data_IF_479605589939
#
_entry.id   IF_479605589939
#
_cell.length_a   1.000
_cell.length_b   1.000
_cell.length_c   1.000
_cell.angle_alpha   90.00
_cell.angle_beta   90.00
_cell.angle_gamma   90.00
#
_symmetry.space_group_name_H-M   'P 1'
#
loop_
_entity.id
_entity.type
_entity.pdbx_description
1 polymer ?
#
# COMPACT_ATOMS: atom_id res chain seq x y z
N UNK A 1 -18.16 13.80 -3.07
CA UNK A 1 -19.13 14.82 -3.05
C UNK A 1 -19.39 16.12 -2.52
N UNK A 2 -20.03 16.83 -3.59
CA UNK A 2 -19.64 18.68 -3.48
C UNK A 2 -20.76 18.92 -2.67
N UNK A 3 -22.10 18.23 -2.05
CA UNK A 3 -23.34 18.86 -1.63
C UNK A 3 -23.79 17.55 -1.32
N UNK A 4 -25.00 17.55 0.32
CA UNK A 4 -25.37 16.51 0.99
C UNK A 4 -26.18 15.55 0.14
N UNK A 5 -27.02 15.93 -1.17
CA UNK A 5 -27.74 15.46 -1.84
C UNK A 5 -26.94 14.07 -2.56
N UNK A 6 -25.71 14.69 -2.84
CA UNK A 6 -25.15 13.58 -3.61
C UNK A 6 -24.44 12.80 -2.90
N UNK A 7 -24.09 13.24 -1.08
CA UNK A 7 -23.32 12.21 -0.62
C UNK A 7 -24.43 11.75 0.07
N UNK A 8 -25.88 11.63 0.28
CA UNK A 8 -26.86 10.30 0.08
C UNK A 8 -26.84 9.96 -0.90
N UNK A 9 -26.48 9.88 -2.25
CA UNK A 9 -27.03 8.63 -3.08
C UNK A 9 -25.85 7.75 -3.46
N UNK A 10 -24.73 8.98 -2.31
CA UNK A 10 -23.14 7.53 -2.78
C UNK A 10 -23.54 6.36 -1.35
N UNK A 11 -24.16 6.82 -0.17
CA UNK A 11 -24.07 6.43 0.86
C UNK A 11 -25.23 5.07 0.44
N UNK A 12 -26.07 5.16 -0.32
CA UNK A 12 -26.73 3.82 -0.76
C UNK A 12 -26.14 2.69 -1.67
N UNK A 13 -24.23 3.30 -1.93
CA UNK A 13 -23.92 2.16 -2.94
C UNK A 13 -22.34 1.64 -1.99
N UNK A 14 -21.98 2.49 -1.04
CA UNK A 14 -21.07 1.79 -0.06
C UNK A 14 -21.60 1.84 1.07
N UNK A 15 -21.48 0.70 1.80
CA UNK A 15 -21.78 -0.02 3.55
C UNK A 15 -21.32 1.14 4.39
N UNK A 16 -21.79 1.30 5.62
CA UNK A 16 -21.65 1.46 6.59
C UNK A 16 -19.69 0.36 6.88
N UNK A 17 -18.96 1.24 8.00
CA UNK A 17 -18.94 2.59 8.07
C UNK A 17 -18.03 2.99 6.79
N UNK A 18 -18.08 4.05 6.57
CA UNK A 18 -17.82 5.67 5.91
C UNK A 18 -16.46 5.95 6.35
N UNK A 19 -15.79 6.23 5.53
CA UNK A 19 -14.44 7.38 6.00
C UNK A 19 -14.71 8.84 5.23
N UNK A 20 -14.88 9.89 5.51
CA UNK A 20 -15.48 11.06 4.95
C UNK A 20 -14.01 11.72 5.27
N UNK A 21 -13.63 12.26 3.78
CA UNK A 21 -12.07 13.25 3.65
C UNK A 21 -12.42 14.86 2.79
N UNK A 22 -12.33 15.16 4.04
CA UNK A 22 -12.08 16.97 3.22
C UNK A 22 -11.18 16.81 2.05
N UNK A 23 -11.18 17.65 1.10
CA UNK A 23 -10.24 17.60 -0.12
C UNK A 23 -9.64 18.44 0.02
N UNK A 24 -8.60 18.52 0.00
CA UNK A 24 -7.51 19.35 0.08
C UNK A 24 -6.78 19.96 1.82
N UNK A 25 -7.35 19.07 3.03
CA UNK A 25 -7.13 19.63 3.42
C UNK A 25 -5.43 18.95 4.56
N UNK A 26 -5.02 19.11 5.37
CA UNK A 26 -3.40 18.91 5.76
C UNK A 26 -3.90 17.74 7.33
N UNK A 27 -2.88 16.99 7.33
CA UNK A 27 -3.00 16.08 8.57
C UNK A 27 -4.14 15.06 8.42
N UNK A 28 -5.15 15.28 7.75
CA UNK A 28 -6.13 14.41 8.17
C UNK A 28 -7.12 15.47 9.26
N UNK A 29 -7.15 16.69 8.87
CA UNK A 29 -8.11 17.58 9.33
C UNK A 29 -9.77 17.76 8.91
N UNK A 30 -10.56 17.59 9.81
CA UNK A 30 -11.94 17.04 9.47
C UNK A 30 -12.45 16.17 9.01
N UNK A 31 -11.28 15.18 8.76
CA UNK A 31 -11.98 13.58 8.56
C UNK A 31 -12.60 12.87 9.32
N UNK A 32 -13.54 11.94 9.47
CA UNK A 32 -14.65 11.55 9.94
C UNK A 32 -15.01 10.02 9.54
N UNK A 33 -15.10 9.18 10.74
CA UNK A 33 -15.65 8.07 10.04
C UNK A 33 -17.24 7.97 10.46
N UNK A 34 -18.02 7.61 9.73
CA UNK A 34 -19.49 7.67 9.89
C UNK A 34 -20.21 5.77 10.37
N UNK A 35 -20.35 5.43 11.59
CA UNK A 35 -20.70 4.21 11.28
C UNK A 35 -22.50 4.01 11.51
N UNK A 36 -23.18 5.04 11.37
CA UNK A 36 -24.34 4.87 11.44
C UNK A 36 -25.27 6.31 10.45
N UNK A 37 -26.25 6.07 9.92
CA UNK A 37 -26.98 7.07 9.19
C UNK A 37 -27.71 8.60 9.53
N UNK A 38 -27.40 8.35 11.29
CA UNK A 38 -27.81 9.29 11.71
C UNK A 38 -27.05 10.34 12.20
N UNK A 39 -25.87 10.15 11.80
CA UNK A 39 -24.67 11.19 12.02
C UNK A 39 -23.89 11.30 10.47
N UNK A 40 -24.41 10.52 9.64
CA UNK A 40 -23.84 10.97 8.45
C UNK A 40 -23.74 12.22 7.81
N UNK A 41 -25.10 13.03 7.97
CA UNK A 41 -25.52 14.34 7.37
C UNK A 41 -24.62 15.53 7.99
N UNK A 42 -24.54 15.44 9.19
CA UNK A 42 -23.98 16.39 10.20
C UNK A 42 -22.29 16.50 9.81
N UNK A 43 -21.58 14.67 9.72
CA UNK A 43 -20.39 14.88 9.37
C UNK A 43 -20.06 15.31 7.69
N UNK A 44 -20.52 15.20 7.19
CA UNK A 44 -20.61 15.19 5.65
C UNK A 44 -20.58 16.46 5.69
N UNK A 45 -21.81 17.56 6.33
CA UNK A 45 -21.81 18.84 6.45
C UNK A 45 -20.36 19.28 6.88
N UNK A 46 -19.73 18.93 8.17
CA UNK A 46 -18.67 19.48 9.03
C UNK A 46 -17.41 19.23 7.67
N UNK A 47 -17.30 18.18 6.81
CA UNK A 47 -16.46 17.58 5.67
C UNK A 47 -16.43 18.58 4.76
N UNK A 48 -17.49 18.80 4.26
CA UNK A 48 -17.56 20.39 3.28
C UNK A 48 -17.26 21.54 3.68
N UNK A 49 -17.76 21.69 4.90
CA UNK A 49 -17.25 23.53 5.18
C UNK A 49 -15.70 23.22 5.85
N UNK A 50 -15.09 22.23 6.42
CA UNK A 50 -13.57 21.66 6.13
C UNK A 50 -12.58 21.82 5.18
N UNK A 51 -13.79 22.06 4.08
CA UNK A 51 -12.67 21.63 2.66
C UNK A 51 -12.73 23.44 1.91
N UNK A 52 -11.35 23.61 1.13
CA UNK A 52 -11.55 25.07 0.66
C UNK A 52 -11.94 25.13 -0.72
N UNK A 53 -12.53 23.77 -1.16
CA UNK A 53 -12.97 23.99 -2.30
C UNK A 53 -14.57 23.51 -2.27
N UNK A 54 -15.02 23.14 -0.91
CA UNK A 54 -16.51 22.10 -0.59
C UNK A 54 -16.97 21.01 -1.07
N UNK A 55 -15.34 19.89 -0.90
CA UNK A 55 -15.51 18.76 -1.20
C UNK A 55 -15.41 17.48 -0.30
N UNK A 56 -15.94 16.71 -0.47
CA UNK A 56 -15.71 15.22 0.12
C UNK A 56 -15.18 14.14 -0.08
N UNK A 57 -14.41 13.13 -0.03
CA UNK A 57 -14.28 12.43 -0.32
C UNK A 57 -15.30 10.98 0.72
N UNK A 58 -16.08 10.18 -0.32
CA UNK A 58 -16.42 9.26 1.21
C UNK A 58 -15.94 7.82 0.46
N UNK A 59 -15.46 6.93 1.29
CA UNK A 59 -14.55 5.16 1.25
C UNK A 59 -15.24 5.08 1.71
N UNK A 60 -15.13 3.75 1.38
CA UNK A 60 -15.39 2.43 2.46
C UNK A 60 -14.69 2.07 3.03
N UNK A 61 -15.03 1.73 4.56
CA UNK A 61 -13.89 1.88 5.86
C UNK A 61 -13.62 0.43 5.56
N UNK A 62 -11.82 0.23 5.93
CA UNK A 62 -11.09 -0.75 5.87
C UNK A 62 -10.60 -1.19 7.10
N UNK A 63 -11.64 -0.67 8.30
CA UNK A 63 -11.20 -1.00 10.09
C UNK A 63 -11.21 -2.07 9.97
N UNK A 64 -9.89 -2.55 10.53
CA UNK A 64 -10.19 -3.46 11.14
C UNK A 64 -9.66 -5.03 10.05
N UNK A 65 -9.49 -4.58 8.59
CA UNK A 65 -8.81 -5.50 7.70
C UNK A 65 -7.25 -5.64 8.10
N UNK A 66 -7.14 -6.82 8.13
CA UNK A 66 -5.34 -6.97 7.90
C UNK A 66 -4.10 -5.83 6.60
N UNK A 67 -3.53 -5.47 7.28
CA UNK A 67 -2.55 -4.96 6.33
C UNK A 67 -1.74 -5.61 5.94
N UNK A 68 -1.19 -5.31 4.46
CA UNK A 68 -0.05 -6.15 3.78
C UNK A 68 0.64 -5.09 3.05
N UNK A 69 2.09 -4.80 2.95
CA UNK A 69 2.94 -3.99 2.31
C UNK A 69 3.79 -5.22 1.12
N UNK A 70 3.55 -4.77 -0.10
CA UNK A 70 4.73 -5.42 -0.72
C UNK A 70 5.91 -4.29 -0.84
N UNK A 71 7.36 -4.87 -0.74
CA UNK A 71 8.21 -4.34 -1.69
C UNK A 71 8.53 -4.56 -3.19
N UNK A 72 8.38 -3.80 -4.21
CA UNK A 72 8.69 -4.16 -5.90
C UNK A 72 9.44 -3.44 -6.56
N UNK A 73 10.20 -3.75 -7.29
CA UNK A 73 11.40 -3.18 -8.41
C UNK A 73 11.10 -3.06 -9.36
N UNK A 74 11.45 -2.30 -10.75
CA UNK A 74 10.89 -2.59 -11.96
C UNK A 74 12.40 -1.86 -12.44
N UNK A 75 12.39 -2.58 -13.66
CA UNK A 75 13.47 -1.36 -14.33
C UNK A 75 12.94 -1.37 -15.62
N UNK A 76 13.77 -0.51 -16.44
CA UNK A 76 13.72 0.11 -17.88
C UNK A 76 13.30 -1.57 -18.95
N UNK A 77 13.68 -2.28 -18.85
CA UNK A 77 13.10 -3.90 -19.32
C UNK A 77 11.91 -4.68 -18.85
N UNK A 78 11.73 -3.77 -17.98
CA UNK A 78 10.16 -4.70 -17.35
C UNK A 78 10.78 -5.97 -16.76
N UNK A 79 11.66 -5.97 -16.16
CA UNK A 79 11.74 -6.94 -15.16
C UNK A 79 11.64 -6.67 -13.95
N UNK A 80 10.62 -7.46 -13.58
CA UNK A 80 9.93 -6.77 -12.41
C UNK A 80 10.57 -7.75 -10.56
N UNK A 81 10.68 -7.18 -10.23
CA UNK A 81 11.20 -7.92 -8.97
C UNK A 81 10.24 -7.83 -7.74
N UNK A 82 9.35 -8.92 -6.75
CA UNK A 82 8.88 -8.95 -5.36
C UNK A 82 10.28 -9.07 -4.22
N UNK A 83 10.73 -7.88 -3.96
CA UNK A 83 12.05 -8.15 -2.65
C UNK A 83 11.49 -9.14 -1.33
N UNK A 84 10.31 -8.10 -1.17
CA UNK A 84 10.41 -8.91 0.34
C UNK A 84 8.41 -8.43 0.72
N UNK A 85 8.07 -9.18 1.74
CA UNK A 85 6.12 -9.48 1.85
C UNK A 85 6.33 -8.89 2.69
N UNK A 86 5.73 -7.96 3.24
CA UNK A 86 5.41 -7.51 4.62
C UNK A 86 4.17 -7.51 5.30
N UNK A 87 4.38 -7.43 6.49
CA UNK A 87 2.93 -8.06 7.73
C UNK A 87 3.03 -6.98 8.65
N UNK A 88 1.33 -5.57 8.11
CA UNK A 88 1.70 -5.05 9.69
C UNK A 88 0.58 -5.59 10.75
N UNK A 89 1.09 -6.05 12.05
CA UNK A 89 0.32 -6.62 13.02
C UNK A 89 -0.58 -6.18 13.68
N UNK A 90 -1.18 -4.94 13.74
CA UNK A 90 -2.03 -3.93 13.89
C UNK A 90 -2.93 -3.96 12.91
N UNK A 91 -4.67 -4.20 13.06
CA UNK A 91 -5.32 -3.94 12.04
C UNK A 91 -5.20 -2.50 11.39
N UNK A 92 -5.97 -2.54 9.97
CA UNK A 92 -6.19 -0.95 9.44
C UNK A 92 -6.88 -0.47 10.55
N UNK A 93 -6.71 0.83 10.02
CA UNK A 93 -6.54 2.49 11.41
C UNK A 93 -5.58 2.61 12.42
N UNK A 94 -4.62 1.65 12.46
CA UNK A 94 -3.34 1.85 12.93
C UNK A 94 -2.72 2.43 11.98
N UNK A 95 -1.92 3.73 12.27
CA UNK A 95 -0.49 4.41 11.01
C UNK A 95 0.28 3.05 11.16
N UNK A 96 0.88 2.49 9.98
CA UNK A 96 1.90 1.74 9.82
C UNK A 96 3.05 1.82 10.83
N UNK A 97 3.55 3.26 10.85
CA UNK A 97 4.76 3.65 11.29
C UNK A 97 4.51 3.51 12.94
N UNK A 98 3.64 3.03 13.48
CA UNK A 98 3.12 2.78 15.10
C UNK A 98 2.91 1.12 14.93
N UNK A 99 2.85 0.19 13.90
CA UNK A 99 2.27 -0.78 14.23
C UNK A 99 3.35 -1.27 14.15
N UNK A 100 3.71 -3.12 14.84
CA UNK A 100 4.78 -4.18 14.70
C UNK A 100 4.90 -4.69 13.52
N UNK A 101 6.07 -4.56 12.32
CA UNK A 101 5.89 -4.72 11.06
C UNK A 101 6.77 -6.17 11.43
N UNK A 102 6.38 -6.79 10.44
CA UNK A 102 6.66 -8.82 9.95
C UNK A 102 7.54 -8.88 8.85
N UNK A 103 8.33 -9.38 8.16
CA UNK A 103 8.80 -9.51 7.01
C UNK A 103 9.80 -11.29 7.31
N UNK A 104 9.34 -12.45 6.53
CA UNK A 104 7.96 -11.92 4.99
C UNK A 104 6.77 -11.92 6.22
N UNK A 105 5.72 -11.69 5.48
CA UNK A 105 4.52 -11.50 6.16
C UNK A 105 4.22 -13.27 6.21
N UNK A 106 2.99 -13.17 7.65
CA UNK A 106 3.36 -14.83 7.88
C UNK A 106 1.66 -15.27 7.87
N UNK A 107 0.14 -14.69 7.54
CA UNK A 107 -1.19 -15.00 8.10
C UNK A 107 -1.60 -15.20 6.84
N UNK A 108 -0.73 -14.87 5.50
CA UNK A 108 -1.52 -15.19 3.82
C UNK A 108 -1.31 -16.65 3.22
N UNK A 109 -2.04 -17.61 3.32
CA UNK A 109 -1.70 -18.39 1.86
C UNK A 109 -1.02 -18.06 1.14
N UNK A 110 -0.29 -19.11 0.44
CA UNK A 110 0.15 -19.45 -0.92
C UNK A 110 -0.37 -18.64 -1.99
N UNK A 111 -1.46 -18.90 -2.30
CA UNK A 111 -2.64 -18.44 -2.94
C UNK A 111 -2.96 -17.16 -2.88
N UNK A 112 -3.45 -16.49 -1.48
CA UNK A 112 -3.54 -15.20 -1.38
C UNK A 112 -2.46 -14.31 -1.52
N UNK A 113 -1.45 -14.77 -1.07
CA UNK A 113 0.02 -14.19 -1.40
C UNK A 113 0.60 -14.05 -2.65
N UNK A 114 0.39 -14.96 -3.79
CA UNK A 114 0.55 -14.76 -5.06
C UNK A 114 -0.57 -14.15 -6.07
N UNK A 115 -1.87 -14.04 -5.68
CA UNK A 115 -2.88 -12.87 -5.78
C UNK A 115 -2.44 -11.39 -5.65
N UNK A 116 -1.69 -11.55 -4.33
CA UNK A 116 -1.09 -9.52 -4.06
C UNK A 116 0.18 -9.73 -5.28
N UNK A 117 1.14 -10.10 -5.52
CA UNK A 117 2.03 -9.94 -6.22
C UNK A 117 1.31 -9.87 -7.66
N UNK A 118 0.82 -10.65 -8.40
CA UNK A 118 0.41 -10.13 -9.35
C UNK A 118 -0.74 -9.17 -9.55
N UNK A 119 -0.89 -8.68 -8.43
CA UNK A 119 -1.63 -7.26 -8.15
C UNK A 119 -0.96 -6.23 -8.67
N UNK A 120 0.68 -6.29 -7.34
CA UNK A 120 1.29 -5.85 -7.04
C UNK A 120 2.30 -5.24 -8.88
N UNK A 121 2.37 -6.28 -9.72
CA UNK A 121 3.31 -6.74 -10.85
C UNK A 121 1.79 -5.65 -11.67
N UNK A 122 0.56 -5.60 -11.43
CA UNK A 122 0.07 -4.82 -12.67
C UNK A 122 0.48 -3.56 -12.30
N UNK A 123 0.26 -3.15 -11.11
CA UNK A 123 -0.07 -1.83 -10.45
C UNK A 123 1.18 -1.10 -10.54
N UNK A 124 2.48 -1.31 -10.31
CA UNK A 124 3.92 -0.80 -10.82
C UNK A 124 3.81 -0.72 -12.11
N UNK A 125 3.39 -1.50 -13.46
CA UNK A 125 3.36 -1.15 -14.82
C UNK A 125 2.28 0.24 -15.14
N UNK A 126 1.26 -0.21 -14.59
CA UNK A 126 -0.10 0.52 -14.91
C UNK A 126 0.88 1.84 -14.26
N UNK A 127 1.25 2.38 -13.48
CA UNK A 127 1.70 3.22 -12.71
C UNK A 127 3.18 4.08 -13.49
N UNK A 128 3.98 3.14 -14.46
CA UNK A 128 4.91 3.04 -14.96
C UNK A 128 6.54 3.93 -14.36
N UNK A 129 6.41 2.89 -13.18
CA UNK A 129 7.60 3.01 -12.43
C UNK A 129 8.48 2.12 -13.12
N UNK A 130 9.53 2.63 -13.65
CA UNK A 130 10.70 1.47 -14.19
C UNK A 130 12.24 1.78 -13.98
N UNK A 131 12.31 2.76 -13.30
CA UNK A 131 13.64 2.83 -13.09
C UNK A 131 14.26 2.58 -11.02
N UNK A 132 12.94 2.06 -10.34
CA UNK A 132 13.33 1.97 -8.88
C UNK A 132 12.29 1.22 -8.24
N UNK A 133 12.45 1.35 -7.02
CA UNK A 133 11.41 0.16 -5.72
C UNK A 133 10.13 1.92 -5.29
N UNK A 134 9.05 0.52 -4.80
CA UNK A 134 8.05 1.30 -4.40
C UNK A 134 7.61 0.45 -3.82
N UNK A 135 6.92 0.69 -2.95
CA UNK A 135 6.12 0.15 -1.54
C UNK A 135 4.40 0.33 -2.19
N UNK A 136 3.80 -0.79 -2.39
CA UNK A 136 2.27 -1.12 -2.73
C UNK A 136 1.51 -1.92 -1.14
N UNK A 137 0.07 -0.99 -0.77
CA UNK A 137 0.21 -1.77 0.34
C UNK A 137 -1.72 -1.99 -0.08
N UNK A 138 -1.90 -3.10 0.93
CA UNK A 138 -3.27 -4.09 0.61
C UNK A 138 -3.72 -4.02 1.91
N UNK A 139 -4.99 -4.11 2.10
CA UNK A 139 -5.98 -4.37 2.89
C UNK A 139 -6.24 -5.65 2.29
N UNK A 140 -6.46 -6.20 3.35
CA UNK A 140 -7.30 -7.95 3.45
C UNK A 140 -8.66 -8.12 4.15
N UNK A 141 -9.23 -8.42 3.69
CA UNK A 141 -10.58 -8.45 4.48
C UNK A 141 -10.06 -10.10 5.21
N UNK A 142 -10.50 -10.06 7.05
CA UNK A 142 -9.89 -11.23 7.17
C UNK A 142 -11.65 -12.29 7.19
N UNK A 143 -12.57 -12.34 6.86
CA UNK A 143 -13.64 -12.78 6.57
C UNK A 143 -14.36 -12.94 5.51
N UNK A 144 -13.98 -12.77 4.57
CA UNK A 144 -13.85 -13.39 3.41
C UNK A 144 -12.71 -13.04 1.72
N UNK A 145 -12.02 -12.72 2.79
CA UNK A 145 -10.15 -12.69 1.80
C UNK A 145 -10.51 -11.66 0.44
N UNK A 146 -11.39 -10.15 0.54
CA UNK A 146 -11.17 -9.40 -0.35
C UNK A 146 -10.02 -8.74 0.11
N UNK A 147 -9.83 -7.94 -1.39
CA UNK A 147 -8.27 -7.50 -1.43
C UNK A 147 -9.01 -6.11 -1.98
N UNK A 148 -7.95 -4.99 -1.05
CA UNK A 148 -8.13 -3.67 -1.01
C UNK A 148 -6.65 -2.98 -1.49
N UNK A 149 -6.47 -2.56 -2.93
CA UNK A 149 -5.00 -1.76 -2.73
C UNK A 149 -5.69 0.01 -2.50
N UNK A 150 -4.41 0.07 -1.13
CA UNK A 150 -4.30 1.35 -0.17
C UNK A 150 -4.15 2.22 -0.96
N UNK A 151 -2.73 1.96 -1.69
CA UNK A 151 -1.53 2.89 -2.08
C UNK A 151 -0.68 2.41 -2.28
N UNK A 152 0.10 2.86 -3.75
CA UNK A 152 1.00 2.99 -4.14
C UNK A 152 2.21 4.01 -3.92
N UNK A 153 3.31 3.98 -3.04
CA UNK A 153 4.75 4.67 -2.80
C UNK A 153 5.91 4.84 -3.93
N UNK A 154 5.65 5.36 -4.96
CA UNK A 154 6.85 5.08 -5.94
C UNK A 154 8.02 5.45 -5.50
N UNK A 155 8.91 5.35 -4.26
CA UNK A 155 9.88 5.55 -3.70
C UNK A 155 10.39 5.25 -2.97
N UNK A 156 11.96 4.97 -2.47
CA UNK A 156 12.05 4.28 -0.94
C UNK A 156 11.88 4.57 0.20
N UNK A 157 11.44 3.58 0.96
CA UNK A 157 10.22 4.33 1.74
C UNK A 157 11.00 3.28 3.41
N UNK A 158 10.18 3.64 4.40
CA UNK A 158 10.93 3.10 5.97
C UNK A 158 11.13 1.49 6.14
N UNK A 159 9.24 0.89 5.09
CA UNK A 159 9.70 -0.45 4.83
C UNK A 159 10.58 -1.32 3.85
N UNK A 160 10.97 -0.55 3.20
CA UNK A 160 12.05 -0.59 2.38
C UNK A 160 13.72 -0.83 3.11
N UNK A 161 13.69 -0.25 4.14
CA UNK A 161 14.71 -0.22 4.77
C UNK A 161 14.99 -1.59 5.18
N UNK A 162 13.37 -1.82 5.91
CA UNK A 162 13.07 -3.04 6.76
C UNK A 162 13.52 -4.18 5.93
N UNK A 163 13.00 -3.91 4.41
CA UNK A 163 13.07 -5.45 3.88
C UNK A 163 14.41 -5.37 3.38
N UNK A 164 15.50 -4.32 3.22
CA UNK A 164 16.52 -4.40 2.96
C UNK A 164 17.53 -5.19 4.02
N UNK A 165 17.52 -4.67 5.01
CA UNK A 165 17.52 -5.81 6.25
C UNK A 165 17.40 -7.38 6.17
N UNK A 166 16.05 -7.29 6.20
CA UNK A 166 15.51 -8.49 6.14
C UNK A 166 16.49 -9.90 5.00
N UNK A 167 16.30 -9.29 4.07
CA UNK A 167 16.78 -9.46 2.95
C UNK A 167 17.82 -10.07 2.52
N UNK A 168 18.65 -9.02 3.02
CA UNK A 168 19.92 -8.78 2.30
C UNK A 168 20.14 -7.90 1.22
N UNK A 169 18.71 -7.34 0.64
CA UNK A 169 18.74 -6.86 -1.17
C UNK A 169 18.64 -5.30 -0.82
N UNK A 170 19.62 -4.77 -1.09
CA UNK A 170 20.20 -3.39 -1.27
C UNK A 170 19.19 -2.67 -2.12
N UNK A 171 17.78 -2.14 -1.36
CA UNK A 171 17.28 -1.31 -2.19
C UNK A 171 17.28 -0.07 -3.06
N UNK A 172 17.98 0.59 -1.94
CA UNK A 172 18.79 2.00 -2.42
C UNK A 172 19.97 2.14 -3.32
N UNK A 173 20.14 1.26 -2.86
CA UNK A 173 21.49 1.03 -4.09
C UNK A 173 21.22 0.40 -5.19
N UNK A 174 20.32 -0.64 -5.12
CA UNK A 174 20.05 -0.95 -6.76
C UNK A 174 19.26 0.05 -7.07
N UNK A 175 18.07 1.11 -6.33
CA UNK A 175 17.30 1.91 -7.33
C UNK A 175 18.18 2.94 -7.87
N UNK A 176 19.28 3.09 -6.98
CA UNK A 176 20.30 4.36 -7.87
C UNK A 176 20.97 3.96 -9.22
N UNK A 177 21.39 2.60 -9.16
CA UNK A 177 21.70 1.95 -10.41
C UNK A 177 20.76 1.91 -11.44
N UNK A 178 19.22 1.42 -11.27
CA UNK A 178 18.51 1.76 -12.11
C UNK A 178 18.14 3.05 -12.48
N UNK A 179 18.49 3.64 -12.13
CA UNK A 179 18.24 5.78 -12.41
C UNK A 179 19.22 6.07 -13.25
N UNK A 180 20.14 5.21 -13.16
CA UNK A 180 21.26 5.95 -14.25
C UNK A 180 21.34 4.44 -15.40
N UNK A 181 20.32 4.04 -15.38
CA UNK A 181 19.88 3.39 -16.80
C UNK A 181 20.39 1.85 -17.14
N UNK A 182 21.18 1.62 -15.93
CA UNK A 182 21.32 0.23 -15.58
C UNK A 182 19.78 -0.71 -15.41
N UNK A 183 19.82 -2.12 -15.64
CA UNK A 183 18.88 -3.02 -15.51
C UNK A 183 18.90 -3.89 -14.62
N UNK A 184 18.05 -4.89 -14.28
CA UNK A 184 18.08 -5.97 -12.76
C UNK A 184 18.91 -7.10 -13.04
N UNK A 185 18.78 -7.29 -14.70
CA UNK A 185 19.69 -8.30 -15.24
C UNK A 185 21.05 -8.16 -15.48
N UNK A 186 21.48 -6.59 -15.73
CA UNK A 186 22.70 -6.04 -15.53
C UNK A 186 23.70 -5.89 -14.05
N UNK A 187 22.84 -5.88 -13.40
CA UNK A 187 23.07 -5.60 -11.91
C UNK A 187 23.18 -7.02 -11.29
N UNK A 188 24.65 -7.41 -10.04
CA UNK A 188 24.91 -8.46 -9.73
C UNK A 188 24.10 -8.49 -8.30
N UNK A 189 23.06 -9.51 -7.79
CA UNK A 189 22.77 -9.99 -7.12
C UNK A 189 24.03 -9.92 -5.47
N UNK A 190 23.79 -8.90 -4.76
CA UNK A 190 24.60 -8.63 -3.45
C UNK A 190 24.70 -9.99 -2.49
N UNK A 191 23.52 -10.44 -2.28
CA UNK A 191 23.04 -11.36 -1.38
C UNK A 191 23.95 -13.16 -2.35
N UNK A 192 23.78 -13.09 -2.91
CA UNK A 192 24.72 -14.44 -3.70
C UNK A 192 26.01 -13.91 -4.52
N UNK A 193 26.05 -12.63 -4.96
CA UNK A 193 27.28 -12.36 -6.09
C UNK A 193 27.70 -13.32 -6.94
N UNK A 194 26.97 -14.02 -7.28
CA UNK A 194 26.56 -14.86 -8.50
C UNK A 194 25.36 -14.89 -9.84
N UNK A 195 24.00 -14.84 -9.03
CA UNK A 195 23.22 -14.67 -9.91
C UNK A 195 22.86 -12.91 -10.11
N UNK A 196 22.26 -12.47 -11.13
CA UNK A 196 21.51 -11.42 -11.34
C UNK A 196 20.33 -10.41 -10.45
N UNK A 197 20.59 -9.24 -10.22
CA UNK A 197 19.23 -8.72 -9.41
C UNK A 197 17.89 -9.28 -9.74
N UNK A 198 17.55 -9.40 -10.62
CA UNK A 198 16.07 -10.12 -11.18
C UNK A 198 15.30 -11.69 -10.46
N UNK A 199 16.62 -11.95 -9.67
CA UNK A 199 15.62 -12.98 -8.83
C UNK A 199 15.26 -12.94 -7.53
N UNK A 200 14.49 -13.09 -7.16
CA UNK A 200 13.85 -12.62 -5.71
C UNK A 200 14.84 -13.13 -4.41
N UNK A 201 14.90 -12.06 -3.59
CA UNK A 201 15.21 -12.71 -2.48
C UNK A 201 14.53 -13.81 -1.49
N UNK A 202 15.01 -15.29 -1.09
CA UNK A 202 13.71 -15.96 -0.19
C UNK A 202 14.59 -15.77 1.02
N UNK A 203 14.12 -15.95 2.29
CA UNK A 203 14.65 -16.01 3.35
C UNK A 203 14.07 -17.14 4.41
N UNK A 204 14.78 -17.65 5.30
CA UNK A 204 13.89 -19.01 6.34
C UNK A 204 14.02 -18.64 7.62
N UNK A 205 14.00 -17.08 8.09
CA UNK A 205 13.84 -16.59 8.95
C UNK A 205 12.83 -15.43 9.49
N UNK A 206 12.30 -14.89 10.40
CA UNK A 206 11.46 -13.58 10.84
C UNK A 206 12.05 -12.41 10.65
N UNK A 207 12.13 -11.27 10.62
CA UNK A 207 12.63 -10.27 11.38
C UNK A 207 11.02 -9.34 11.64
N UNK A 208 11.35 -9.02 12.90
CA UNK A 208 10.09 -8.04 13.55
C UNK A 208 11.02 -6.46 13.98
#
# INVERSE_FOLDING_TARGET
ASAIDEALKILETIPLPIIIRPAFTLGGTGGNIVYNQEDFVELVRKGLDESPISQVLLEESVIGWKEFELEVMRDLKDNVVIICSIENFDPMGIHTGDSITIAPQQTLTDKEYQNLRDMAIKIIREIGVETGGSNIQFAVNPKDGRVMVIEMNPRVSRSSALASKATGFPIAKIAAKLAVGLTLDEIANDITRETPACFEPTIDYVVT
#
